data_IF_304510967181
#
_entry.id   IF_304510967181
#
_cell.length_a   1.000
_cell.length_b   1.000
_cell.length_c   1.000
_cell.angle_alpha   90.00
_cell.angle_beta   90.00
_cell.angle_gamma   90.00
#
_symmetry.space_group_name_H-M   'P 1'
#
loop_
_entity.id
_entity.type
_entity.pdbx_description
1 polymer ?
#
# COMPACT_ATOMS: atom_id res chain seq x y z
N UNK A 1 44.99 -40.08 2.73
CA UNK A 1 44.98 -38.25 2.98
C UNK A 1 43.67 -38.28 1.83
N UNK A 2 42.43 -38.14 2.37
CA UNK A 2 41.60 -37.63 0.95
C UNK A 2 41.55 -36.38 0.20
N UNK A 3 42.03 -35.99 -0.92
CA UNK A 3 41.70 -34.45 -1.16
C UNK A 3 40.40 -33.84 -0.48
N UNK A 4 40.44 -32.98 -0.17
CA UNK A 4 39.43 -31.61 0.23
C UNK A 4 38.37 -31.96 -1.34
N UNK A 5 37.33 -31.71 -1.01
CA UNK A 5 36.22 -31.81 -1.83
C UNK A 5 36.12 -29.86 -2.80
N UNK A 6 36.89 -29.31 -2.59
CA UNK A 6 37.49 -28.21 -3.39
C UNK A 6 38.51 -27.88 -3.38
N UNK A 7 39.67 -29.16 -3.70
CA UNK A 7 40.71 -28.94 -3.69
C UNK A 7 41.54 -28.73 -5.70
N UNK A 8 40.48 -28.91 -6.61
CA UNK A 8 40.33 -28.36 -7.43
C UNK A 8 39.98 -27.02 -8.15
N UNK A 9 39.63 -26.08 -6.81
CA UNK A 9 38.52 -24.96 -7.30
C UNK A 9 40.33 -23.57 -6.91
N UNK A 10 40.55 -22.75 -8.03
CA UNK A 10 41.84 -22.00 -8.06
C UNK A 10 40.70 -20.31 -7.59
N UNK A 11 40.66 -20.33 -6.01
CA UNK A 11 40.51 -19.21 -5.53
C UNK A 11 40.69 -17.77 -6.07
N UNK A 12 41.94 -18.06 -7.13
CA UNK A 12 42.64 -16.73 -7.51
C UNK A 12 42.42 -16.50 -8.87
N UNK A 13 42.24 -17.15 -9.58
CA UNK A 13 41.43 -17.04 -11.01
C UNK A 13 40.28 -16.55 -11.36
N UNK A 14 39.39 -16.14 -10.17
CA UNK A 14 38.05 -15.45 -10.65
C UNK A 14 37.91 -14.59 -9.64
N UNK A 15 38.85 -13.44 -9.31
CA UNK A 15 38.76 -11.81 -8.81
C UNK A 15 38.84 -11.37 -9.84
N UNK A 16 37.31 -11.01 -10.91
CA UNK A 16 36.97 -10.00 -11.43
C UNK A 16 37.01 -8.85 -10.47
N UNK A 17 37.90 -8.05 -10.84
CA UNK A 17 37.39 -6.68 -10.57
C UNK A 17 36.46 -5.91 -11.09
N UNK A 18 35.29 -5.79 -10.49
CA UNK A 18 34.28 -5.01 -10.27
C UNK A 18 34.79 -3.75 -11.08
N UNK A 19 34.33 -2.84 -11.56
CA UNK A 19 34.75 -1.63 -11.60
C UNK A 19 34.04 -0.72 -10.93
N UNK A 20 34.50 0.33 -10.04
CA UNK A 20 33.52 1.21 -8.65
C UNK A 20 32.68 1.69 -9.42
N UNK A 21 32.49 2.51 -10.37
CA UNK A 21 31.64 2.63 -10.89
C UNK A 21 30.32 1.72 -11.15
N UNK A 22 30.02 1.06 -10.80
CA UNK A 22 29.18 0.00 -10.72
C UNK A 22 28.57 -0.22 -9.16
N UNK A 23 29.38 0.18 -8.12
CA UNK A 23 28.95 0.14 -7.03
C UNK A 23 28.10 1.46 -5.93
N UNK A 24 28.14 2.03 -7.33
CA UNK A 24 27.74 3.79 -6.46
C UNK A 24 26.53 4.09 -7.28
N UNK A 25 25.82 3.41 -7.33
CA UNK A 25 24.32 3.60 -7.18
C UNK A 25 23.63 3.70 -5.57
N UNK A 26 23.94 4.40 -4.94
CA UNK A 26 23.60 4.96 -3.76
C UNK A 26 22.04 5.39 -4.25
N UNK A 27 21.46 4.04 -4.06
CA UNK A 27 19.40 4.79 -4.19
C UNK A 27 19.20 5.46 -3.10
N UNK A 28 18.67 7.10 -3.35
CA UNK A 28 18.18 7.66 -2.49
C UNK A 28 17.61 6.94 -1.23
N UNK A 29 17.15 7.20 0.19
CA UNK A 29 16.67 6.60 0.78
C UNK A 29 15.52 6.21 0.88
N UNK A 30 14.76 5.43 0.90
CA UNK A 30 12.92 5.07 0.65
C UNK A 30 12.68 5.77 1.41
N UNK A 31 11.68 6.94 1.10
CA UNK A 31 11.07 7.62 2.23
C UNK A 31 9.71 6.89 2.44
N UNK A 32 9.12 6.54 3.66
CA UNK A 32 8.49 6.40 4.10
C UNK A 32 7.05 7.58 4.87
N UNK A 33 6.13 7.27 5.25
CA UNK A 33 5.42 8.31 6.50
C UNK A 33 5.73 7.39 8.00
N UNK A 34 5.56 8.85 8.98
CA UNK A 34 5.66 8.33 10.04
C UNK A 34 3.86 8.30 10.51
N UNK A 35 3.52 7.75 11.70
CA UNK A 35 2.48 7.96 12.27
C UNK A 35 1.68 9.57 12.24
N UNK A 36 2.69 10.21 12.82
CA UNK A 36 2.36 11.28 13.19
C UNK A 36 2.12 12.13 11.99
N UNK A 37 3.07 11.91 10.57
CA UNK A 37 2.62 12.43 9.48
C UNK A 37 1.22 11.95 8.40
N UNK A 38 1.32 10.56 8.67
CA UNK A 38 -0.24 10.10 8.51
C UNK A 38 -1.19 10.56 8.91
N UNK A 39 -1.41 11.09 9.99
CA UNK A 39 -2.21 11.69 10.97
C UNK A 39 -2.39 13.26 10.21
N UNK A 40 -0.96 13.96 10.41
CA UNK A 40 -0.80 14.78 9.40
C UNK A 40 -1.78 14.72 8.21
N UNK A 41 -1.75 14.08 7.58
CA UNK A 41 -2.21 13.94 6.02
C UNK A 41 -3.70 13.84 6.10
N UNK A 42 -4.33 12.78 6.77
CA UNK A 42 -6.04 12.66 7.50
C UNK A 42 -6.22 14.11 7.92
N UNK A 43 -5.63 14.93 8.70
CA UNK A 43 -6.55 15.81 9.39
C UNK A 43 -6.14 16.84 8.21
N UNK A 44 -5.36 17.27 6.93
CA UNK A 44 -5.69 18.14 6.03
C UNK A 44 -6.47 17.98 4.96
N UNK A 45 -6.41 16.46 4.46
CA UNK A 45 -7.69 16.26 3.81
C UNK A 45 -9.00 16.05 3.99
N UNK A 46 -10.17 17.42 3.36
CA UNK A 46 -11.19 17.45 3.39
C UNK A 46 -12.11 16.88 2.77
N UNK A 47 -11.52 16.55 1.40
CA UNK A 47 -12.26 15.78 0.77
C UNK A 47 -12.56 14.16 0.71
N UNK A 48 -13.28 13.55 1.20
CA UNK A 48 -13.61 12.36 1.39
C UNK A 48 -13.27 11.40 0.48
N UNK A 49 -13.49 11.67 -0.95
CA UNK A 49 -12.78 11.26 -1.89
C UNK A 49 -11.51 11.06 -1.65
N UNK A 50 -10.52 11.86 -1.55
CA UNK A 50 -9.11 11.82 -1.91
C UNK A 50 -9.15 11.30 -0.24
N UNK A 51 -9.29 11.29 0.98
CA UNK A 51 -9.17 11.17 2.18
C UNK A 51 -9.19 8.93 1.79
N UNK A 52 -10.42 8.53 1.27
CA UNK A 52 -10.48 7.30 1.23
C UNK A 52 -9.16 6.42 0.35
N UNK A 53 -9.15 7.45 -1.06
CA UNK A 53 -8.04 6.88 -1.54
C UNK A 53 -6.40 6.70 -1.12
N UNK A 54 -6.42 7.85 -0.43
CA UNK A 54 -5.16 8.10 0.82
C UNK A 54 -5.12 6.70 1.74
N UNK A 55 -6.22 6.33 2.26
CA UNK A 55 -6.33 5.46 3.65
C UNK A 55 -6.19 4.04 2.46
N UNK A 56 -7.08 3.91 1.30
CA UNK A 56 -7.24 2.57 0.16
C UNK A 56 -5.29 2.00 0.53
N UNK A 57 -4.88 3.37 -0.24
CA UNK A 57 -3.54 3.07 -1.03
C UNK A 57 -2.18 3.18 0.81
N UNK A 58 -2.48 3.96 1.53
CA UNK A 58 -1.87 3.35 2.86
C UNK A 58 -1.79 1.93 3.50
N UNK A 59 -3.17 1.99 3.47
CA UNK A 59 -3.68 0.37 4.49
C UNK A 59 -3.43 -0.73 3.67
N UNK A 60 -3.65 -0.89 2.51
CA UNK A 60 -3.45 -1.88 1.25
C UNK A 60 -2.58 -1.95 0.76
N UNK A 61 -1.54 -1.02 0.47
CA UNK A 61 -0.28 -0.84 -0.35
C UNK A 61 -0.71 -1.09 -1.73
N UNK A 62 -1.44 -0.04 -2.30
CA UNK A 62 -2.47 0.10 -3.92
C UNK A 62 -1.11 1.07 -4.36
N UNK A 63 -0.79 0.58 -5.31
CA UNK A 63 -0.12 1.70 -7.02
C UNK A 63 -1.05 2.69 -7.03
N UNK A 64 -0.85 4.03 -7.26
CA UNK A 64 -1.54 4.91 -7.97
C UNK A 64 -2.47 4.49 -8.65
N UNK A 65 -2.64 3.46 -10.28
CA UNK A 65 -3.39 3.45 -11.52
C UNK A 65 -4.27 2.36 -10.66
N UNK A 66 -3.46 1.19 -9.38
CA UNK A 66 -4.83 0.76 -9.25
C UNK A 66 -5.91 1.33 -8.51
N UNK A 67 -5.41 1.94 -6.93
CA UNK A 67 -6.33 2.75 -6.64
C UNK A 67 -7.66 3.49 -7.77
N UNK A 68 -6.83 4.48 -8.44
CA UNK A 68 -7.75 4.96 -9.67
C UNK A 68 -8.59 4.05 -10.50
N UNK A 69 -8.29 3.14 -10.47
CA UNK A 69 -9.13 1.86 -11.22
C UNK A 69 -9.77 1.19 -10.29
N UNK A 70 -9.74 0.86 -9.15
CA UNK A 70 -10.43 0.03 -8.22
C UNK A 70 -11.88 0.25 -8.50
N UNK A 71 -12.45 -1.35 -8.83
CA UNK A 71 -13.82 -1.17 -9.15
C UNK A 71 -14.81 -1.45 -8.04
N UNK A 72 -15.79 -0.55 -8.05
CA UNK A 72 -16.93 -1.12 -7.24
C UNK A 72 -17.34 -1.89 -6.63
N UNK A 73 -17.46 -2.98 -7.63
CA UNK A 73 -17.77 -4.68 -7.26
C UNK A 73 -17.45 -5.22 -6.35
N UNK A 74 -16.16 -4.53 -5.86
CA UNK A 74 -15.12 -5.72 -4.96
C UNK A 74 -15.63 -5.51 -3.51
N UNK A 75 -16.73 -4.20 -3.50
CA UNK A 75 -16.77 -3.48 -2.19
C UNK A 75 -18.26 -4.45 -1.97
N UNK A 76 -18.63 -4.76 -0.25
CA UNK A 76 -20.07 -5.11 0.28
C UNK A 76 -20.02 -4.75 1.44
N UNK A 77 -21.35 -5.11 2.42
CA UNK A 77 -20.82 -4.69 3.90
C UNK A 77 -20.87 -5.53 4.72
N UNK A 78 -19.42 -5.41 4.74
CA UNK A 78 -18.73 -6.74 6.38
C UNK A 78 -19.93 -6.84 7.12
N UNK A 79 -20.82 -5.83 7.44
CA UNK A 79 -21.37 -6.45 8.64
C UNK A 79 -22.84 -7.13 8.29
N UNK A 80 -23.23 -7.42 6.91
CA UNK A 80 -23.99 -8.64 6.29
C UNK A 80 -23.40 -10.00 6.07
N UNK A 81 -21.97 -10.31 6.35
CA UNK A 81 -21.39 -11.22 6.62
C UNK A 81 -21.37 -12.01 7.83
N UNK A 82 -21.45 -12.76 8.13
CA UNK A 82 -21.38 -13.52 9.32
C UNK A 82 -20.44 -14.12 9.26
N UNK A 83 -19.50 -14.59 8.34
CA UNK A 83 -17.86 -15.13 8.16
C UNK A 83 -17.27 -14.13 9.01
N UNK A 84 -17.34 -12.60 8.89
CA UNK A 84 -16.30 -11.86 9.15
C UNK A 84 -16.91 -11.18 10.97
N UNK A 85 -15.70 -10.31 11.13
CA UNK A 85 -15.81 -10.37 12.54
C UNK A 85 -15.02 -9.09 12.13
N UNK A 86 -15.57 -7.52 13.18
CA UNK A 86 -14.74 -6.30 13.23
C UNK A 86 -13.41 -6.93 13.68
N UNK A 87 -12.27 -5.90 13.28
CA UNK A 87 -10.98 -6.19 13.69
C UNK A 87 -10.24 -7.26 12.19
N UNK A 88 -10.77 -7.90 12.01
CA UNK A 88 -10.75 -8.87 10.68
C UNK A 88 -9.72 -8.11 9.00
N UNK A 89 -8.77 -8.53 9.12
CA UNK A 89 -8.30 -8.70 7.34
C UNK A 89 -9.41 -9.39 6.43
N UNK A 90 -9.82 -8.47 5.40
CA UNK A 90 -10.85 -9.35 4.43
C UNK A 90 -9.52 -9.36 2.98
N UNK A 91 -9.46 -10.66 2.76
CA UNK A 91 -8.66 -11.00 1.83
C UNK A 91 -9.67 -10.42 0.58
N UNK A 92 -8.74 -9.61 -0.30
CA UNK A 92 -9.78 -9.47 -1.53
C UNK A 92 -8.61 -9.82 -3.04
N UNK A 93 -9.79 -10.77 -4.01
CA UNK A 93 -8.53 -11.29 -4.86
C UNK A 93 -8.32 -9.54 -5.93
N UNK A 94 -7.23 -9.47 -6.47
CA UNK A 94 -7.69 -7.69 -8.06
C UNK A 94 -7.00 -9.04 -8.85
N UNK A 95 -7.97 -8.71 -9.89
CA UNK A 95 -7.95 -9.14 -11.28
C UNK A 95 -7.34 -7.79 -12.56
N UNK A 96 -7.15 -8.38 -13.03
CA UNK A 96 -6.49 -7.40 -14.21
C UNK A 96 -8.10 -7.09 -15.52
N UNK A 97 -8.70 -8.34 -15.16
CA UNK A 97 -10.38 -8.04 -15.97
C UNK A 97 -10.98 -6.65 -15.12
N UNK A 98 -10.66 -6.80 -14.04
CA UNK A 98 -11.85 -5.45 -13.32
C UNK A 98 -10.80 -4.29 -13.55
N UNK A 99 -9.97 -4.26 -13.01
CA UNK A 99 -8.99 -2.73 -13.08
C UNK A 99 -7.70 -3.29 -13.29
N UNK A 100 -6.59 -1.88 -13.81
CA UNK A 100 -5.24 -1.92 -14.20
C UNK A 100 -4.38 -2.03 -12.84
N UNK A 101 -3.81 -3.31 -13.32
CA UNK A 101 -2.18 -3.52 -12.42
C UNK A 101 -1.25 -3.81 -13.47
N UNK A 102 -0.48 -3.65 -12.58
CA UNK A 102 0.94 -3.03 -13.24
C UNK A 102 1.21 -4.76 -13.88
N UNK A 103 1.91 -4.85 -14.96
CA UNK A 103 2.23 -6.13 -15.15
C UNK A 103 1.11 -7.13 -15.66
N UNK A 104 -0.27 -6.43 -15.70
CA UNK A 104 -1.33 -7.38 -15.84
C UNK A 104 -1.44 -8.77 -14.97
N UNK A 105 -0.57 -8.60 -13.50
CA UNK A 105 0.06 -9.73 -12.64
C UNK A 105 -1.61 -9.75 -11.59
N UNK A 106 -2.47 -10.63 -11.71
CA UNK A 106 -3.16 -10.66 -10.53
C UNK A 106 -2.21 -10.59 -9.33
N UNK A 107 -3.46 -10.15 -8.62
CA UNK A 107 -2.48 -10.60 -6.22
C UNK A 107 -3.79 -10.55 -5.62
N UNK A 108 -3.77 -10.98 -4.20
CA UNK A 108 -4.47 -10.56 -3.65
C UNK A 108 -4.07 -9.88 -2.86
N UNK A 109 -4.26 -8.34 -1.86
CA UNK A 109 -5.17 -7.38 -1.00
C UNK A 109 -5.74 -7.68 0.30
N UNK A 110 -4.95 -7.55 1.60
CA UNK A 110 -5.65 -7.42 2.55
C UNK A 110 -6.46 -6.45 3.08
N UNK A 111 -7.80 -6.13 3.29
CA UNK A 111 -8.42 -5.29 3.34
C UNK A 111 -9.13 -5.27 4.84
N UNK A 112 -8.53 -3.94 5.60
CA UNK A 112 -9.00 -4.00 6.85
C UNK A 112 -10.79 -3.98 7.11
N UNK A 113 -11.62 -4.61 8.07
CA UNK A 113 -12.71 -4.52 7.88
C UNK A 113 -13.34 -3.67 8.06
N UNK A 114 -12.73 -2.59 8.93
CA UNK A 114 -13.53 -1.00 8.86
C UNK A 114 -13.23 -0.45 7.83
N UNK A 115 -12.30 -0.24 7.14
CA UNK A 115 -11.79 0.17 5.88
C UNK A 115 -13.26 -0.59 4.83
N UNK A 116 -13.52 -1.64 4.94
CA UNK A 116 -14.28 -2.09 3.76
C UNK A 116 -15.53 -1.82 4.38
N UNK A 117 -16.02 -1.45 5.60
CA UNK A 117 -17.35 -0.71 5.72
C UNK A 117 -17.08 0.78 5.23
N UNK A 118 -16.27 1.36 5.41
CA UNK A 118 -16.44 2.76 5.32
C UNK A 118 -16.14 2.73 3.97
N UNK A 119 -15.44 2.40 3.06
CA UNK A 119 -15.46 2.29 1.76
C UNK A 119 -16.80 1.75 0.67
N UNK A 120 -17.61 1.05 1.27
CA UNK A 120 -19.22 0.33 1.50
C UNK A 120 -20.05 1.78 1.68
N UNK A 121 -19.81 2.20 2.20
CA UNK A 121 -20.78 3.75 2.72
C UNK A 121 -20.09 4.93 1.74
N UNK A 122 -18.93 4.85 1.52
CA UNK A 122 -18.85 5.96 0.64
C UNK A 122 -19.47 5.29 -0.53
N UNK A 123 -19.52 4.53 -1.00
CA UNK A 123 -19.78 4.14 -2.47
C UNK A 123 -21.55 4.31 -2.20
N UNK A 124 -21.98 4.02 -1.15
CA UNK A 124 -23.49 4.35 -1.16
C UNK A 124 -24.10 5.72 -0.80
N UNK A 125 -23.19 6.64 -0.87
CA UNK A 125 -23.61 7.99 -0.61
C UNK A 125 -22.72 8.52 -1.39
N UNK A 126 -21.88 8.76 -1.33
CA UNK A 126 -20.82 9.87 -2.25
C UNK A 126 -20.45 9.60 -3.55
N UNK A 127 -19.87 8.27 -3.58
CA UNK A 127 -20.39 7.53 -5.44
C UNK A 127 -21.60 8.12 -5.83
N UNK A 128 -22.81 7.39 -4.86
CA UNK A 128 -23.79 7.46 -5.91
C UNK A 128 -24.40 9.40 -6.12
N UNK A 129 -24.28 10.25 -5.33
CA UNK A 129 -23.93 11.81 -5.58
C UNK A 129 -23.20 11.98 -7.05
N UNK A 130 -22.15 11.28 -6.83
CA UNK A 130 -21.39 12.02 -7.90
C UNK A 130 -21.84 11.26 -9.42
N UNK A 131 -22.17 10.05 -9.42
CA UNK A 131 -22.87 9.27 -10.62
C UNK A 131 -23.96 9.78 -11.19
N UNK A 132 -24.57 10.50 -10.27
CA UNK A 132 -26.04 11.06 -10.43
C UNK A 132 -25.73 12.39 -11.48
N UNK A 133 -24.48 12.98 -10.75
CA UNK A 133 -24.02 14.59 -11.46
C UNK A 133 -23.32 14.43 -13.23
N UNK A 134 -22.98 13.23 -13.11
CA UNK A 134 -22.89 12.89 -14.58
C UNK A 134 -23.76 12.65 -15.50
N UNK A 135 -25.08 12.07 -14.94
CA UNK A 135 -26.66 12.37 -16.03
C UNK A 135 -26.58 10.82 -16.51
N UNK A 136 -27.68 10.47 -16.84
CA UNK A 136 -28.19 9.36 -17.72
C UNK A 136 -27.37 8.84 -18.18
N UNK A 137 -26.81 7.29 -18.23
CA UNK A 137 -26.16 7.14 -19.26
C UNK A 137 -24.09 7.09 -18.47
N UNK A 138 -23.83 7.86 -17.32
CA UNK A 138 -22.58 7.24 -17.06
C UNK A 138 -22.52 5.93 -15.88
N UNK A 139 -21.80 5.08 -16.99
CA UNK A 139 -21.98 3.98 -16.45
C UNK A 139 -19.78 3.04 -15.93
N UNK A 140 -19.62 4.13 -15.34
CA UNK A 140 -18.21 3.88 -14.57
C UNK A 140 -18.65 2.68 -13.53
N UNK A 141 -17.38 1.80 -13.82
CA UNK A 141 -17.30 0.77 -12.48
C UNK A 141 -16.15 1.02 -11.60
N UNK A 142 -15.79 2.53 -11.65
CA UNK A 142 -14.83 2.47 -10.93
C UNK A 142 -15.12 3.72 -9.65
N UNK A 143 -14.63 3.01 -8.32
CA UNK A 143 -15.37 3.40 -7.05
C UNK A 143 -14.20 4.74 -7.06
N UNK A 144 -13.67 5.58 -7.12
CA UNK A 144 -13.74 6.97 -7.16
C UNK A 144 -13.76 7.74 -8.42
N UNK A 145 -14.89 8.51 -8.70
CA UNK A 145 -15.56 9.72 -9.26
C UNK A 145 -14.92 11.07 -9.04
N UNK A 146 -14.73 11.41 -9.95
CA UNK A 146 -14.81 13.10 -10.05
C UNK A 146 -15.86 14.12 -9.63
N UNK A 147 -16.03 14.97 -8.80
CA UNK A 147 -17.05 15.93 -8.67
C UNK A 147 -18.49 15.78 -9.87
N UNK A 148 -17.94 15.59 -10.78
CA UNK A 148 -18.51 15.48 -12.23
C UNK A 148 -19.07 14.25 -12.66
N UNK A 149 -18.53 13.21 -11.62
CA UNK A 149 -18.89 11.60 -11.67
C UNK A 149 -17.87 10.99 -12.75
N UNK A 150 -16.93 11.34 -13.50
CA UNK A 150 -15.91 11.04 -14.56
C UNK A 150 -14.68 9.68 -13.67
N UNK A 151 -14.31 9.11 -14.28
CA UNK A 151 -13.16 8.70 -13.35
C UNK A 151 -11.70 9.61 -13.17
N UNK A 152 -11.43 9.30 -12.09
CA UNK A 152 -9.95 10.17 -12.13
C UNK A 152 -8.72 9.27 -13.40
N UNK A 153 -8.34 10.81 -13.92
CA UNK A 153 -7.49 11.07 -14.85
C UNK A 153 -6.35 10.58 -14.39
N UNK A 154 -5.08 9.89 -15.42
CA UNK A 154 -3.56 9.57 -15.02
C UNK A 154 -3.09 10.30 -14.22
N UNK A 155 -2.77 11.98 -14.74
CA UNK A 155 -2.47 12.31 -13.34
C UNK A 155 -3.14 13.08 -12.10
N UNK A 156 -4.30 12.71 -12.40
CA UNK A 156 -4.94 13.39 -11.06
C UNK A 156 -4.64 12.94 -9.55
N UNK A 157 -4.43 12.20 -9.61
CA UNK A 157 -3.88 11.70 -7.79
C UNK A 157 -2.39 12.41 -7.72
N UNK A 158 -2.18 12.06 -8.69
CA UNK A 158 -0.63 13.08 -8.84
C UNK A 158 -0.69 14.69 -8.17
N UNK A 159 -1.58 15.65 -9.10
CA UNK A 159 -2.10 16.55 -8.29
C UNK A 159 -2.35 16.62 -6.91
N UNK A 160 -3.41 15.78 -6.89
CA UNK A 160 -3.58 15.93 -5.16
C UNK A 160 -2.88 15.64 -4.22
N UNK A 161 -1.83 14.58 -4.78
CA UNK A 161 -0.78 14.86 -3.97
C UNK A 161 -0.01 15.84 -3.56
N UNK A 162 0.32 16.81 -4.75
CA UNK A 162 1.02 17.77 -4.70
C UNK A 162 0.29 19.08 -3.71
N UNK A 163 -0.81 19.16 -4.21
CA UNK A 163 -2.02 19.66 -3.23
C UNK A 163 -1.70 19.68 -1.46
N UNK A 164 -1.60 17.90 -1.32
CA UNK A 164 -1.87 17.31 -0.20
C UNK A 164 -0.56 17.81 0.87
N UNK A 165 1.04 17.89 -0.03
CA UNK A 165 2.49 17.99 0.39
C UNK A 165 2.42 19.33 0.81
N UNK A 166 0.97 20.29 -0.09
CA UNK A 166 2.11 21.87 0.45
C UNK A 166 0.94 22.03 1.65
N UNK A 167 0.04 21.01 1.61
CA UNK A 167 -1.18 21.54 3.34
C UNK A 167 -0.07 20.57 4.34
N UNK A 168 0.48 19.77 4.10
CA UNK A 168 1.13 18.89 5.20
C UNK A 168 2.38 19.83 5.93
N UNK A 169 2.98 20.42 4.83
CA UNK A 169 4.33 20.96 4.98
C UNK A 169 5.51 19.71 4.95
N UNK A 170 5.56 18.34 4.17
CA UNK A 170 6.21 17.77 4.13
C UNK A 170 6.05 17.07 2.69
N UNK A 171 7.48 15.96 2.06
CA UNK A 171 6.58 15.71 0.71
C UNK A 171 6.13 14.16 0.94
N UNK A 172 4.93 13.66 0.24
CA UNK A 172 4.16 13.14 0.29
C UNK A 172 3.58 12.63 -1.29
N UNK A 173 3.94 11.52 -1.43
CA UNK A 173 3.57 11.11 -2.81
C UNK A 173 2.70 9.71 -3.06
N UNK A 174 2.42 9.09 -3.68
CA UNK A 174 1.41 7.84 -3.97
C UNK A 174 2.61 6.70 -3.67
N UNK A 175 3.62 6.80 -3.60
CA UNK A 175 4.63 5.74 -4.06
C UNK A 175 5.30 5.67 -2.29
N UNK A 176 4.94 6.49 -1.96
CA UNK A 176 6.00 6.92 -0.35
C UNK A 176 4.37 6.17 0.57
N UNK A 177 3.28 6.21 0.06
CA UNK A 177 2.02 5.42 1.32
C UNK A 177 2.37 3.97 1.25
N UNK A 178 2.71 3.72 -0.25
CA UNK A 178 2.99 2.16 -0.49
C UNK A 178 4.15 1.52 0.47
N UNK A 179 5.47 2.81 0.28
CA UNK A 179 6.25 2.05 0.92
C UNK A 179 5.93 2.65 3.00
N UNK A 180 5.33 2.98 3.03
CA UNK A 180 4.39 3.02 4.30
C UNK A 180 3.92 1.72 4.72
N UNK A 181 3.12 1.07 3.91
CA UNK A 181 2.01 0.12 4.12
C UNK A 181 3.39 -1.03 4.03
N UNK A 182 4.57 -1.05 3.35
CA UNK A 182 5.66 -2.59 3.04
C UNK A 182 5.76 -2.79 4.55
N UNK A 183 6.47 -1.01 4.84
CA UNK A 183 7.18 -1.08 6.15
C UNK A 183 6.79 -1.65 7.44
N UNK A 184 5.59 -0.69 7.34
CA UNK A 184 4.93 -1.75 8.58
C UNK A 184 4.16 -2.74 8.54
N UNK A 185 3.71 -3.06 7.41
CA UNK A 185 3.44 -4.79 7.25
C UNK A 185 4.28 -5.30 7.98
N UNK A 186 5.72 -5.48 7.60
CA UNK A 186 6.52 -5.94 7.52
C UNK A 186 7.47 -6.23 8.84
N UNK A 187 7.04 -4.76 9.94
CA UNK A 187 7.25 -4.65 10.77
C UNK A 187 5.98 -5.31 11.89
N UNK A 188 5.05 -5.14 11.58
CA UNK A 188 3.87 -5.82 12.57
C UNK A 188 4.25 -7.62 12.37
N UNK A 189 4.02 -8.04 11.16
CA UNK A 189 4.61 -9.04 11.20
C UNK A 189 5.42 -9.80 11.84
N UNK A 190 6.41 -8.81 12.20
CA UNK A 190 7.65 -9.91 12.60
C UNK A 190 7.49 -9.51 14.30
N UNK A 191 6.83 -8.24 14.74
CA UNK A 191 6.48 -8.19 15.98
C UNK A 191 5.63 -9.43 16.65
N UNK A 192 4.16 -9.51 16.06
CA UNK A 192 3.56 -10.51 16.21
C UNK A 192 3.94 -11.96 16.23
N UNK A 193 4.87 -12.37 15.74
CA UNK A 193 5.72 -13.61 15.27
C UNK A 193 4.82 -13.98 14.56
N UNK A 194 4.64 -13.91 13.20
CA UNK A 194 4.10 -14.22 12.53
C UNK A 194 4.24 -15.53 11.70
N UNK A 195 3.67 -16.88 11.92
CA UNK A 195 4.03 -18.48 11.26
C UNK A 195 4.33 -18.01 9.56
N UNK A 196 5.15 -18.06 9.11
CA UNK A 196 5.86 -17.84 7.38
C UNK A 196 6.79 -16.84 7.62
N UNK A 197 7.29 -16.18 6.46
CA UNK A 197 8.03 -15.69 6.00
C UNK A 197 7.50 -14.28 5.88
N UNK A 198 7.84 -12.76 6.62
CA UNK A 198 6.66 -12.14 6.42
C UNK A 198 7.20 -10.88 5.31
N UNK A 199 8.87 -11.63 4.90
CA UNK A 199 9.07 -10.57 3.25
C UNK A 199 7.99 -10.91 2.48
N UNK A 200 7.79 -12.09 1.92
CA UNK A 200 7.48 -13.03 1.06
C UNK A 200 5.77 -12.77 1.26
N UNK A 201 5.40 -12.66 2.39
CA UNK A 201 4.38 -12.42 2.77
C UNK A 201 3.81 -10.54 1.90
N UNK A 202 4.82 -10.06 2.38
CA UNK A 202 4.70 -8.51 2.22
C UNK A 202 4.85 -8.54 0.40
N UNK A 203 6.05 -9.16 -0.04
CA UNK A 203 6.37 -8.85 -1.63
C UNK A 203 5.18 -9.60 -2.18
N UNK A 204 4.11 -10.61 -1.95
CA UNK A 204 2.59 -10.88 -2.96
C UNK A 204 1.97 -9.70 -2.31
N UNK A 205 1.68 -9.41 -1.50
CA UNK A 205 0.44 -8.43 -1.06
C UNK A 205 1.08 -7.17 -2.17
N UNK A 206 2.21 -6.82 -2.08
CA UNK A 206 2.44 -5.49 -2.93
C UNK A 206 2.45 -5.84 -4.53
N UNK A 207 2.32 -7.30 -4.82
CA UNK A 207 2.94 -7.65 -6.03
C UNK A 207 4.13 -6.98 -6.80
N UNK A 208 5.05 -7.63 -5.93
CA UNK A 208 6.58 -7.06 -6.52
C UNK A 208 7.00 -8.54 -6.65
N UNK A 209 7.75 -8.40 -8.37
CA UNK A 209 8.46 -9.67 -8.94
C UNK A 209 9.58 -10.27 -8.36
N UNK A 210 10.40 -9.59 -7.62
CA UNK A 210 11.14 -9.60 -6.70
C UNK A 210 11.59 -9.39 -5.34
N UNK A 211 12.20 -10.30 -4.67
CA UNK A 211 12.47 -10.48 -3.09
C UNK A 211 13.41 -9.28 -2.83
N UNK A 212 14.14 -9.41 -4.02
CA UNK A 212 14.92 -7.80 -3.58
C UNK A 212 14.84 -6.56 -3.69
N UNK A 213 13.38 -6.36 -4.64
CA UNK A 213 12.88 -5.40 -4.32
C UNK A 213 11.66 -4.96 -2.64
N UNK A 214 11.88 -6.32 -2.11
CA UNK A 214 10.79 -6.17 -0.90
C UNK A 214 11.86 -5.87 0.48
N UNK A 215 13.13 -7.14 0.11
CA UNK A 215 14.16 -6.27 1.59
C UNK A 215 14.84 -4.86 1.32
N UNK A 216 14.66 -3.91 0.79
CA UNK A 216 14.64 -2.81 1.23
C UNK A 216 13.97 -2.44 2.59
N UNK A 217 12.48 -2.67 2.81
CA UNK A 217 11.72 -2.81 3.84
C UNK A 217 12.49 -3.12 4.88
N UNK A 218 13.95 -4.35 4.92
CA UNK A 218 14.44 -4.68 5.75
C UNK A 218 15.48 -3.89 6.31
N UNK A 219 15.96 -3.02 5.79
CA UNK A 219 16.77 -1.85 6.27
C UNK A 219 16.07 -0.99 7.20
N UNK A 220 14.90 -0.85 6.37
CA UNK A 220 14.14 0.74 7.01
C UNK A 220 13.66 0.28 8.55
N UNK A 221 13.36 -1.61 8.87
CA UNK A 221 12.79 -2.40 10.45
C UNK A 221 14.12 -1.80 10.83
N UNK A 222 15.04 -1.96 10.87
CA UNK A 222 16.25 -1.68 11.84
C UNK A 222 16.62 -0.45 11.88
N UNK A 223 16.17 0.58 10.74
CA UNK A 223 16.14 2.22 11.32
C UNK A 223 15.14 2.39 12.32
N UNK A 224 13.69 2.08 12.30
CA UNK A 224 12.89 1.94 13.03
C UNK A 224 12.96 1.65 14.29
N UNK A 225 13.80 0.18 14.04
CA UNK A 225 14.12 -0.90 16.33
C UNK A 225 14.28 0.16 17.13
N UNK A 226 14.56 1.85 16.97
CA UNK A 226 15.06 2.17 18.03
C UNK A 226 14.20 3.04 18.47
N UNK A 227 13.58 3.92 17.66
CA UNK A 227 13.08 5.57 17.64
C UNK A 227 11.71 5.35 17.78
N UNK A 228 10.52 4.27 16.82
CA UNK A 228 9.54 3.91 16.82
C UNK A 228 8.76 2.61 17.49
N UNK A 229 8.97 2.14 18.43
CA UNK A 229 8.27 1.43 19.28
C UNK A 229 6.86 2.31 19.59
N UNK A 230 6.42 2.54 18.35
CA UNK A 230 4.95 3.14 18.53
C UNK A 230 3.84 1.90 18.35
N UNK A 231 3.11 1.82 19.37
CA UNK A 231 1.92 0.57 18.75
C UNK A 231 0.99 0.99 17.58
N UNK A 232 1.62 0.50 16.75
CA UNK A 232 0.79 0.73 15.49
C UNK A 232 -0.79 0.12 15.67
N UNK A 233 -0.78 -1.13 16.20
CA UNK A 233 -1.96 -0.99 15.96
C UNK A 233 -3.07 -0.18 16.76
N UNK A 234 -2.76 0.07 17.84
CA UNK A 234 -3.31 0.78 18.74
C UNK A 234 -3.71 2.16 18.33
N UNK A 235 -2.71 2.29 17.91
CA UNK A 235 -2.64 3.85 17.03
C UNK A 235 -3.32 4.13 16.38
N UNK A 236 -3.32 2.71 15.34
CA UNK A 236 -4.14 2.91 13.77
C UNK A 236 -5.31 2.49 14.47
N UNK A 237 -5.40 1.71 15.20
CA UNK A 237 -7.06 1.66 15.78
C UNK A 237 -7.59 2.73 16.19
N UNK A 238 -7.26 3.17 17.00
CA UNK A 238 -7.90 4.60 17.61
C UNK A 238 -7.96 5.59 16.38
N UNK A 239 -7.19 5.67 15.63
CA UNK A 239 -7.11 6.57 14.05
C UNK A 239 -8.37 6.38 13.27
N UNK A 240 -8.57 5.13 13.49
CA UNK A 240 -9.52 4.82 12.09
C UNK A 240 -11.05 4.13 12.68
N UNK A 241 -11.46 5.20 14.34
CA UNK A 241 -12.37 4.68 15.15
C UNK A 241 -12.92 2.98 15.31
N UNK A 242 -11.57 1.92 15.63
CA UNK A 242 -11.66 0.93 16.16
C UNK A 242 -11.04 1.19 17.80
N UNK A 243 -11.44 1.54 18.51
CA UNK A 243 -11.91 2.11 19.98
C UNK A 243 -12.51 0.61 19.86
N UNK A 244 -11.95 -0.89 20.77
CA UNK A 244 -12.39 -1.52 21.53
C UNK A 244 -14.01 -1.82 21.93
#
# INVERSE_FOLDING_TARGET
RTPGFLAHVDASANLVEVPSAMLSQKSAPIKFLTMEQVLVCLGVLRNITHRMMFELMVRCGLRQIECRTFPVKYLFDPARRRDLVQGQMIRLPLSNKDMKLKYDKPRAIDVPYDLMEDLWWYAARHRKSRQRAAGAGATSTSLFLTQNGTPYGDTALTDIFVALEKRAGFRVRPHTLRHTYGTYTLWKLRKVGFDGEPLLYVRDRMGHSSVSTTSIYRHLINQLGAQLVLPWDDEIDALFGIAG
#
